data_IF_269270546024
#
_entry.id   IF_269270546024
#
_cell.length_a   1.000
_cell.length_b   1.000
_cell.length_c   1.000
_cell.angle_alpha   90.00
_cell.angle_beta   90.00
_cell.angle_gamma   90.00
#
_symmetry.space_group_name_H-M   'P 1'
#
loop_
_entity.id
_entity.type
_entity.pdbx_description
1 polymer ?
#
# COMPACT_ATOMS: atom_id res chain seq x y z
N UNK A 1 2.23 -11.37 -14.95
CA UNK A 1 1.12 -10.23 -15.26
C UNK A 1 1.24 -9.95 -14.60
N UNK A 2 1.00 -8.58 -14.03
CA UNK A 2 0.67 -7.70 -13.63
C UNK A 2 -0.94 -7.12 -13.07
N UNK A 3 -1.33 -7.08 -12.20
CA UNK A 3 -2.52 -6.98 -12.23
C UNK A 3 -3.01 -5.42 -11.50
N UNK A 4 -4.03 -5.21 -11.49
CA UNK A 4 -4.32 -3.61 -11.37
C UNK A 4 -5.79 -3.69 -10.62
N UNK A 5 -5.89 -2.87 -9.63
CA UNK A 5 -7.31 -3.26 -9.07
C UNK A 5 -7.93 -1.63 -8.66
N UNK A 6 -9.06 -1.17 -8.62
CA UNK A 6 -9.61 0.03 -8.77
C UNK A 6 -10.63 0.28 -8.01
N UNK A 7 -10.39 1.51 -7.02
CA UNK A 7 -11.39 1.32 -6.09
C UNK A 7 -11.52 3.10 -5.77
N UNK A 8 -12.74 3.32 -6.44
CA UNK A 8 -13.10 4.64 -6.70
C UNK A 8 -14.14 5.36 -5.10
N UNK A 9 -13.24 5.53 -4.66
CA UNK A 9 -14.24 6.23 -3.26
C UNK A 9 -14.71 8.22 -2.92
N UNK A 10 -14.18 8.86 -4.09
CA UNK A 10 -14.76 9.92 -4.57
C UNK A 10 -15.99 10.00 -5.43
N UNK A 11 -16.53 11.08 -5.21
CA UNK A 11 -18.10 11.65 -6.13
C UNK A 11 -17.53 13.10 -6.26
N UNK A 12 -16.63 13.33 -6.64
CA UNK A 12 -16.46 14.78 -7.02
C UNK A 12 -16.10 14.63 -8.57
N UNK A 13 -15.15 14.18 -8.84
CA UNK A 13 -14.42 13.74 -10.39
C UNK A 13 -15.54 12.25 -10.94
N UNK A 14 -16.17 12.62 -12.05
CA UNK A 14 -17.01 11.56 -12.45
C UNK A 14 -15.66 10.72 -13.50
N UNK A 15 -15.73 9.62 -13.00
CA UNK A 15 -13.97 8.09 -13.60
C UNK A 15 -14.99 7.72 -14.62
N UNK A 16 -14.29 7.02 -15.78
CA UNK A 16 -14.91 6.50 -16.57
C UNK A 16 -13.93 4.84 -15.75
N UNK A 17 -14.33 4.31 -14.66
CA UNK A 17 -13.30 3.80 -14.12
C UNK A 17 -12.83 2.00 -14.94
N UNK A 18 -13.14 1.76 -16.34
CA UNK A 18 -13.06 0.93 -16.88
C UNK A 18 -11.63 1.23 -17.94
N UNK A 19 -11.35 2.27 -18.11
CA UNK A 19 -11.10 3.14 -19.11
C UNK A 19 -9.75 3.78 -18.50
N UNK A 20 -9.83 3.88 -17.57
CA UNK A 20 -8.78 4.21 -16.05
C UNK A 20 -8.11 3.07 -15.96
N UNK A 21 -9.02 1.81 -15.28
CA UNK A 21 -8.06 0.76 -15.19
C UNK A 21 -7.78 0.41 -16.47
N UNK A 22 -8.41 0.22 -17.70
CA UNK A 22 -7.02 -0.38 -18.94
C UNK A 22 -5.94 0.20 -19.54
N UNK A 23 -6.14 1.47 -19.30
CA UNK A 23 -4.78 2.41 -19.09
C UNK A 23 -3.80 2.44 -17.64
N UNK A 24 -4.17 2.13 -16.93
CA UNK A 24 -3.19 1.67 -15.70
C UNK A 24 -2.79 0.83 -16.29
N UNK A 25 -3.35 -0.29 -16.54
CA UNK A 25 -2.72 -2.01 -16.78
C UNK A 25 -1.56 -1.78 -17.99
N UNK A 26 -2.06 -1.47 -18.90
CA UNK A 26 -1.11 -0.57 -20.13
C UNK A 26 0.07 -0.17 -19.50
N UNK A 27 -0.03 0.76 -19.14
CA UNK A 27 0.98 1.75 -18.29
C UNK A 27 1.83 1.31 -17.32
N UNK A 28 1.40 0.35 -16.79
CA UNK A 28 2.41 -0.61 -15.77
C UNK A 28 3.12 -1.63 -16.28
N UNK A 29 2.36 -2.66 -17.52
CA UNK A 29 3.12 -3.26 -18.36
C UNK A 29 3.81 -2.80 -18.84
N UNK A 30 4.03 -1.40 -19.45
CA UNK A 30 4.90 -0.64 -20.34
C UNK A 30 6.52 -0.09 -19.25
N UNK A 31 5.64 -0.15 -18.28
CA UNK A 31 6.89 0.59 -17.21
C UNK A 31 7.72 -0.60 -16.84
N UNK A 32 7.08 -1.36 -16.29
CA UNK A 32 8.05 -2.91 -16.17
C UNK A 32 8.94 -3.50 -16.95
N UNK A 33 8.32 -3.73 -18.24
CA UNK A 33 9.12 -4.03 -19.48
C UNK A 33 10.32 -3.00 -20.02
N UNK A 34 10.23 -2.09 -19.73
CA UNK A 34 11.53 -0.95 -19.52
C UNK A 34 12.32 -1.07 -19.13
N UNK A 35 12.27 -1.63 -17.58
CA UNK A 35 12.83 -1.59 -16.17
C UNK A 35 13.51 -3.10 -16.14
N UNK A 36 13.03 -4.22 -16.23
CA UNK A 36 13.01 -5.56 -16.69
C UNK A 36 13.63 -5.91 -18.19
N UNK A 37 15.24 -5.80 -17.76
CA UNK A 37 15.92 -5.79 -18.91
C UNK A 37 15.43 -7.26 -20.27
N UNK A 38 15.83 -6.77 -21.35
CA UNK A 38 15.34 -8.11 -22.53
C UNK A 38 15.74 -9.68 -21.43
N UNK A 39 14.78 -10.76 -21.91
CA UNK A 39 14.93 -11.50 -21.72
C UNK A 39 14.34 -12.58 -20.41
N UNK A 40 14.37 -10.82 -19.42
CA UNK A 40 14.29 -11.35 -18.26
C UNK A 40 12.27 -11.77 -17.57
N UNK A 41 12.06 -12.65 -16.81
CA UNK A 41 10.55 -12.51 -16.38
C UNK A 41 10.02 -11.76 -15.65
N UNK A 42 9.09 -10.70 -16.17
CA UNK A 42 8.55 -9.71 -15.61
C UNK A 42 7.82 -10.58 -14.55
N UNK A 43 8.15 -9.96 -12.90
CA UNK A 43 7.86 -10.54 -11.99
C UNK A 43 6.24 -10.33 -11.86
N UNK A 44 5.24 -11.16 -11.35
CA UNK A 44 4.07 -11.29 -10.84
C UNK A 44 3.81 -10.66 -9.57
N UNK A 45 3.41 -9.08 -9.80
CA UNK A 45 3.12 -8.15 -9.03
C UNK A 45 1.45 -7.37 -9.34
N UNK A 46 1.19 -6.99 -7.99
CA UNK A 46 -0.41 -6.64 -8.17
C UNK A 46 -0.26 -4.67 -7.32
N UNK A 47 -0.43 -3.91 -8.04
CA UNK A 47 -0.94 -2.47 -8.01
C UNK A 47 -2.53 -2.22 -7.99
N UNK A 48 -3.07 -1.31 -6.51
CA UNK A 48 -4.28 -0.86 -6.10
C UNK A 48 -4.07 0.41 -6.04
N UNK A 49 -4.44 1.11 -7.41
CA UNK A 49 -5.67 2.55 -7.07
C UNK A 49 -6.72 2.43 -6.10
N UNK A 50 -6.24 3.79 -5.65
CA UNK A 50 -7.26 4.00 -4.65
C UNK A 50 -7.74 5.65 -4.45
N UNK A 51 -8.99 5.86 -5.75
CA UNK A 51 -8.97 7.49 -5.83
C UNK A 51 -9.80 7.83 -4.66
N UNK A 52 -9.92 8.97 -3.76
CA UNK A 52 -10.16 9.33 -2.29
C UNK A 52 -10.38 10.41 -2.41
N UNK A 53 -11.47 11.05 -2.12
CA UNK A 53 -11.55 12.77 -1.87
C UNK A 53 -10.39 13.85 -1.31
N UNK A 54 -10.07 14.88 -1.06
CA UNK A 54 -9.08 15.90 -0.72
C UNK A 54 -8.74 15.60 0.90
N UNK A 55 -9.68 15.88 1.61
CA UNK A 55 -9.54 15.24 3.11
C UNK A 55 -9.30 14.27 3.31
N UNK A 56 -9.93 13.47 2.98
CA UNK A 56 -9.64 12.10 3.03
C UNK A 56 -7.95 11.71 2.30
N UNK A 57 -7.66 12.40 1.57
CA UNK A 57 -6.27 11.88 1.22
C UNK A 57 -5.04 13.18 2.55
N UNK A 58 -5.32 14.14 2.91
CA UNK A 58 -4.97 14.57 3.82
C UNK A 58 -4.71 13.59 5.23
N UNK A 59 -5.79 13.42 5.48
CA UNK A 59 -6.34 12.28 6.62
C UNK A 59 -5.26 11.19 6.85
N UNK A 60 -4.96 10.88 5.81
CA UNK A 60 -4.15 9.52 5.09
C UNK A 60 -2.17 10.15 5.36
N UNK A 61 -2.24 11.29 4.89
CA UNK A 61 -1.12 11.93 4.79
C UNK A 61 -0.60 12.23 5.79
N UNK A 62 -1.64 12.48 6.82
CA UNK A 62 -1.33 13.15 8.07
C UNK A 62 -0.97 11.47 9.09
N UNK A 63 -1.26 10.85 8.67
CA UNK A 63 -1.64 9.19 9.87
C UNK A 63 0.42 9.05 9.52
N UNK A 64 0.43 8.83 7.83
CA UNK A 64 1.49 8.20 7.30
C UNK A 64 2.81 8.72 7.49
N UNK A 65 2.44 10.08 7.14
CA UNK A 65 3.77 10.76 6.60
C UNK A 65 3.94 11.88 7.39
N UNK A 66 2.96 12.07 8.35
CA UNK A 66 2.62 13.47 9.73
C UNK A 66 2.94 15.06 8.74
N UNK A 67 2.41 14.57 7.74
CA UNK A 67 2.35 16.28 6.70
C UNK A 67 0.68 16.04 7.13
N UNK A 68 0.36 17.08 7.39
CA UNK A 68 -1.34 17.83 7.59
C UNK A 68 -1.71 18.45 6.97
N UNK A 69 -1.29 18.07 5.13
CA UNK A 69 -1.91 18.58 4.21
C UNK A 69 -2.22 17.51 3.15
N UNK A 70 -2.77 18.16 2.22
CA UNK A 70 -3.44 17.43 1.30
C UNK A 70 -2.12 16.79 0.14
N UNK A 71 -2.17 16.01 -0.71
CA UNK A 71 -1.21 15.47 -1.75
C UNK A 71 -1.94 14.36 -2.76
N UNK A 72 -1.55 14.83 -4.19
CA UNK A 72 -2.10 14.27 -5.53
C UNK A 72 -1.94 12.77 -5.39
N UNK A 73 -1.12 12.51 -4.57
CA UNK A 73 -0.39 10.88 -4.60
C UNK A 73 0.01 10.34 -3.18
N UNK A 74 -0.37 9.50 -3.02
CA UNK A 74 -0.07 8.53 -2.00
C UNK A 74 0.59 7.09 -2.34
N UNK A 75 1.74 6.71 -2.06
CA UNK A 75 2.66 5.11 -2.40
C UNK A 75 2.24 4.51 -0.99
N UNK A 76 1.83 3.26 -1.31
CA UNK A 76 2.36 2.29 -0.14
C UNK A 76 2.98 1.30 -0.34
N UNK A 77 4.05 0.70 0.24
CA UNK A 77 4.49 -1.02 0.25
C UNK A 77 3.05 -1.53 0.46
N UNK A 78 3.08 -2.86 -0.69
CA UNK A 78 1.88 -3.65 -0.21
C UNK A 78 2.81 -4.79 0.42
N UNK A 79 3.86 -5.08 0.19
CA UNK A 79 4.82 -6.50 0.59
C UNK A 79 5.12 -6.62 2.40
N UNK A 80 5.93 -5.21 2.95
CA UNK A 80 6.50 -5.47 3.96
C UNK A 80 5.27 -5.33 4.73
N UNK A 81 4.35 -4.34 4.77
CA UNK A 81 3.24 -4.20 5.86
C UNK A 81 2.46 -5.99 6.00
N UNK A 82 2.25 -6.12 5.13
CA UNK A 82 1.51 -7.46 4.80
C UNK A 82 2.05 -8.71 5.00
N UNK A 83 3.52 -8.58 5.25
CA UNK A 83 4.39 -9.99 5.37
C UNK A 83 4.54 -9.90 6.55
N UNK A 84 5.05 -8.70 7.46
CA UNK A 84 5.02 -8.51 8.99
C UNK A 84 3.80 -9.04 8.91
N UNK A 85 2.75 -8.52 8.76
CA UNK A 85 1.35 -8.84 9.82
C UNK A 85 1.19 -10.82 9.64
N UNK A 86 1.72 -11.26 7.93
CA UNK A 86 1.69 -12.63 7.65
C UNK A 86 2.42 -13.42 9.25
N UNK A 87 3.51 -12.94 9.29
CA UNK A 87 5.00 -13.50 10.40
C UNK A 87 4.35 -12.93 11.72
N UNK A 88 3.93 -12.16 12.27
CA UNK A 88 2.81 -11.44 13.21
C UNK A 88 1.33 -13.11 13.75
N UNK A 89 0.96 -14.00 12.80
CA UNK A 89 -0.13 -14.88 12.63
C UNK A 89 0.71 -15.79 12.65
N UNK A 90 1.61 -16.39 11.88
CA UNK A 90 2.83 -17.22 12.54
C UNK A 90 3.30 -17.47 13.55
N UNK A 91 3.68 -16.63 14.06
CA UNK A 91 4.40 -16.52 15.71
C UNK A 91 3.29 -16.17 17.06
N UNK A 92 1.79 -16.63 16.08
CA UNK A 92 0.67 -17.18 17.24
C UNK A 92 0.00 -15.67 17.61
N UNK A 93 0.55 -14.42 17.25
CA UNK A 93 -0.40 -13.21 17.20
C UNK A 93 -1.59 -12.87 16.30
N UNK A 94 -2.66 -12.81 17.25
CA UNK A 94 -4.13 -12.29 16.82
C UNK A 94 -4.76 -11.20 16.84
N UNK A 95 -5.58 -10.91 16.26
CA UNK A 95 -6.38 -9.42 16.42
C UNK A 95 -7.62 -9.29 16.64
N UNK A 96 -7.92 -10.83 17.48
CA UNK A 96 -9.89 -10.93 17.80
C UNK A 96 -10.26 -10.39 18.36
N UNK A 97 -9.65 -10.00 19.51
CA UNK A 97 -10.00 -9.25 20.88
C UNK A 97 -9.29 -7.38 20.67
N UNK A 98 -9.43 -6.52 21.12
CA UNK A 98 -9.08 -5.39 21.31
C UNK A 98 -7.32 -5.74 21.87
N UNK A 99 -7.36 -6.01 23.03
CA UNK A 99 -6.30 -6.89 23.54
C UNK A 99 -5.34 -7.24 22.88
N UNK A 100 -5.83 -8.35 22.02
CA UNK A 100 -5.19 -9.09 21.23
C UNK A 100 -4.18 -7.85 19.74
N UNK A 101 -4.97 -7.42 19.75
CA UNK A 101 -4.71 -7.14 18.46
C UNK A 101 -3.68 -5.37 18.66
N UNK A 102 -3.78 -5.04 20.31
CA UNK A 102 -2.83 -4.36 20.37
C UNK A 102 -1.38 -4.58 20.75
N UNK A 103 -1.61 -6.18 21.08
CA UNK A 103 0.07 -6.63 21.29
C UNK A 103 0.67 -6.88 19.95
N UNK A 104 -0.38 -7.76 18.96
CA UNK A 104 -0.57 -7.62 17.42
C UNK A 104 0.71 -6.21 16.74
N UNK A 105 -0.58 -5.45 17.08
CA UNK A 105 0.25 -3.92 16.55
C UNK A 105 1.49 -3.61 17.13
N UNK A 106 1.41 -3.78 17.95
CA UNK A 106 2.93 -3.76 19.02
C UNK A 106 3.98 -4.01 18.22
N UNK A 107 4.09 -5.69 18.07
CA UNK A 107 4.89 -6.22 17.25
C UNK A 107 5.40 -5.83 15.78
N UNK A 108 3.85 -5.36 15.04
CA UNK A 108 4.33 -5.12 13.09
C UNK A 108 4.67 -3.94 13.95
N UNK A 109 5.00 -3.00 14.46
CA UNK A 109 5.72 -1.74 14.70
C UNK A 109 6.93 -2.12 15.08
N UNK A 110 7.40 -2.63 15.98
CA UNK A 110 8.70 -2.96 16.00
C UNK A 110 9.65 -3.15 14.72
N UNK A 111 8.99 -4.46 14.21
CA UNK A 111 9.35 -4.94 13.02
C UNK A 111 9.77 -4.35 12.17
N UNK A 112 8.60 -2.79 11.57
CA UNK A 112 8.40 -2.44 10.66
C UNK A 112 9.85 -1.23 11.20
N UNK A 113 9.78 -0.81 11.81
CA UNK A 113 10.48 -0.04 13.02
C UNK A 113 12.18 -0.60 12.59
N UNK A 114 12.44 -1.06 12.71
CA UNK A 114 13.69 -2.43 12.35
C UNK A 114 13.57 -2.11 10.60
N UNK A 115 13.24 -2.53 10.20
CA UNK A 115 12.99 -2.58 8.56
C UNK A 115 13.31 -1.24 8.21
N UNK A 116 12.59 0.13 8.38
CA UNK A 116 12.73 1.00 8.33
C UNK A 116 13.48 1.96 8.75
N UNK A 117 14.72 1.25 9.57
CA UNK A 117 16.06 2.06 10.13
C UNK A 117 17.22 1.01 9.54
N UNK A 118 16.73 0.06 8.32
CA UNK A 118 17.90 -0.69 7.44
C UNK A 118 17.75 -0.72 6.23
N UNK A 119 16.54 0.04 5.60
CA UNK A 119 16.13 0.46 4.53
C UNK A 119 15.98 1.70 3.76
N UNK A 120 16.20 2.32 5.54
CA UNK A 120 15.70 4.17 4.82
C UNK A 120 14.09 4.78 4.49
N UNK A 121 13.34 3.81 5.29
CA UNK A 121 12.13 4.01 4.68
C UNK A 121 11.23 4.16 5.61
N UNK A 122 9.86 4.94 5.59
CA UNK A 122 9.01 5.19 6.72
C UNK A 122 7.84 4.44 7.08
N UNK A 123 7.94 3.14 7.03
CA UNK A 123 6.51 2.36 6.80
C UNK A 123 6.03 2.28 8.09
N UNK A 124 4.30 2.22 8.21
CA UNK A 124 3.54 2.05 9.68
C UNK A 124 2.36 0.90 9.36
N UNK A 125 2.64 -0.03 10.82
CA UNK A 125 1.31 -0.79 10.48
C UNK A 125 0.44 -0.39 9.78
N UNK A 126 -0.82 -1.34 9.58
CA UNK A 126 -2.16 -0.69 8.47
C UNK A 126 -3.06 -1.12 9.80
N UNK A 127 -3.02 -2.15 10.12
CA UNK A 127 -4.13 -2.04 11.86
C UNK A 127 -3.92 -0.58 12.38
N UNK A 128 -4.97 -0.02 12.73
CA UNK A 128 -5.24 0.89 14.00
C UNK A 128 -6.13 0.90 14.22
#
# INVERSE_FOLDING_TARGET
MAVVWLKNLQTIVKLNESLLMTQAQFLLATAVRGTVGRGREVPRFGMSLVCVPSDEIQDINRRYRKLDEPTDVLSFPYHEVVVTHGICHLLGYTHDTPTKHQQMYSREKATLTCYNNSFGTNIIPLSN
#
